data_IF_966643003881
#
_entry.id   IF_966643003881
#
_cell.length_a   1.000
_cell.length_b   1.000
_cell.length_c   1.000
_cell.angle_alpha   90.00
_cell.angle_beta   90.00
_cell.angle_gamma   90.00
#
_symmetry.space_group_name_H-M   'P 1'
#
loop_
_entity.id
_entity.type
_entity.pdbx_description
1 polymer ?
#
# COMPACT_ATOMS: atom_id res chain seq x y z
N UNK A 1 34.39 -10.91 -13.72
CA UNK A 1 33.43 -9.80 -12.82
C UNK A 1 33.68 -8.37 -13.57
N UNK A 2 35.19 -8.08 -14.19
CA UNK A 2 35.61 -6.96 -14.02
C UNK A 2 35.66 -6.66 -15.45
N UNK A 3 35.51 -7.54 -16.36
CA UNK A 3 34.79 -7.32 -18.19
C UNK A 3 33.64 -7.35 -17.99
N UNK A 4 33.09 -7.24 -17.56
CA UNK A 4 31.06 -6.93 -17.27
C UNK A 4 30.99 -5.45 -17.23
N UNK A 5 31.70 -5.53 -16.39
CA UNK A 5 31.73 -3.87 -15.86
C UNK A 5 32.25 -2.59 -17.32
N UNK A 6 33.20 -3.02 -17.72
CA UNK A 6 33.74 -2.43 -18.67
C UNK A 6 32.67 -2.29 -20.10
N UNK A 7 31.78 -3.61 -20.07
CA UNK A 7 30.83 -3.82 -21.51
C UNK A 7 29.95 -2.89 -21.09
N UNK A 8 29.49 -3.45 -20.05
CA UNK A 8 28.39 -2.42 -19.79
C UNK A 8 28.60 -0.68 -19.91
N UNK A 9 29.45 -0.20 -18.77
CA UNK A 9 30.09 1.02 -18.78
C UNK A 9 30.71 1.96 -19.94
N UNK A 10 31.59 1.27 -21.31
CA UNK A 10 31.70 1.57 -21.89
C UNK A 10 31.69 1.07 -23.30
N UNK A 11 30.75 0.74 -23.48
CA UNK A 11 30.32 0.03 -24.84
C UNK A 11 28.86 0.11 -24.88
N UNK A 12 28.14 -0.38 -23.99
CA UNK A 12 26.51 -0.11 -24.21
C UNK A 12 26.42 1.47 -24.34
N UNK A 13 26.97 2.56 -23.26
CA UNK A 13 26.78 3.69 -24.11
C UNK A 13 27.70 4.20 -25.51
N UNK A 14 27.98 3.83 -25.78
CA UNK A 14 28.77 4.28 -26.94
C UNK A 14 27.71 3.88 -27.80
N UNK A 15 26.97 2.26 -28.02
CA UNK A 15 26.24 2.16 -28.99
C UNK A 15 24.68 2.59 -28.90
N UNK A 16 24.31 2.88 -27.34
CA UNK A 16 22.81 4.03 -27.14
C UNK A 16 23.58 5.52 -27.33
N UNK A 17 24.74 5.87 -27.47
CA UNK A 17 24.72 7.41 -27.51
C UNK A 17 24.31 7.64 -29.20
N UNK A 18 24.46 7.17 -30.29
CA UNK A 18 24.13 7.37 -31.34
C UNK A 18 22.47 7.15 -30.98
N UNK A 19 22.00 6.35 -30.73
CA UNK A 19 20.05 5.87 -30.01
C UNK A 19 19.96 7.10 -29.41
N UNK A 20 20.62 7.48 -28.50
CA UNK A 20 20.04 9.02 -27.63
C UNK A 20 20.36 10.01 -28.19
N UNK A 21 21.32 10.51 -29.40
CA UNK A 21 21.32 11.69 -30.19
C UNK A 21 20.24 11.30 -31.34
N UNK A 22 19.75 10.45 -31.63
CA UNK A 22 18.57 10.15 -32.10
C UNK A 22 17.23 10.60 -31.59
N UNK A 23 17.05 9.96 -30.40
CA UNK A 23 16.28 9.99 -29.55
C UNK A 23 16.09 11.88 -29.08
N UNK A 24 17.33 12.92 -29.09
CA UNK A 24 17.39 13.98 -28.80
C UNK A 24 17.04 14.71 -29.89
N UNK A 25 17.09 14.11 -31.27
CA UNK A 25 16.46 14.92 -32.39
C UNK A 25 15.20 15.02 -32.74
N UNK A 26 14.27 13.98 -32.34
CA UNK A 26 12.58 14.07 -32.40
C UNK A 26 12.03 15.15 -31.85
N UNK A 27 11.61 15.60 -33.53
CA UNK A 27 10.98 17.09 -32.55
C UNK A 27 9.66 16.80 -31.77
N UNK A 28 9.25 17.84 -30.84
CA UNK A 28 8.41 17.86 -29.41
C UNK A 28 7.03 17.06 -30.50
N UNK A 29 6.83 17.59 -31.53
CA UNK A 29 5.42 17.01 -32.59
C UNK A 29 5.59 15.28 -33.06
N UNK A 30 6.59 15.33 -33.52
CA UNK A 30 6.59 13.62 -33.28
C UNK A 30 6.77 12.64 -32.14
N UNK A 31 7.57 13.48 -30.79
CA UNK A 31 7.28 12.79 -29.09
C UNK A 31 5.26 12.29 -28.92
N UNK A 32 4.78 13.60 -29.51
CA UNK A 32 3.50 13.77 -28.61
C UNK A 32 2.63 13.49 -29.76
N UNK A 33 3.03 12.80 -31.01
CA UNK A 33 2.12 12.12 -31.59
C UNK A 33 2.41 10.55 -31.73
N UNK A 34 3.77 10.24 -32.02
CA UNK A 34 3.97 8.67 -30.72
C UNK A 34 3.27 8.25 -29.51
N UNK A 35 3.49 9.34 -28.68
CA UNK A 35 2.57 9.27 -27.36
C UNK A 35 1.24 8.51 -27.72
N UNK A 36 0.71 9.68 -28.23
CA UNK A 36 -1.02 9.55 -29.19
C UNK A 36 -1.44 8.09 -29.52
N UNK A 37 -0.43 8.02 -30.28
CA UNK A 37 -0.32 6.69 -31.30
C UNK A 37 -0.37 5.26 -30.38
N UNK A 38 0.48 5.35 -29.48
CA UNK A 38 0.37 4.17 -28.50
C UNK A 38 -1.01 4.17 -27.37
N UNK A 39 -1.41 5.14 -27.21
CA UNK A 39 -2.22 5.42 -26.25
C UNK A 39 -3.73 4.42 -27.01
N UNK A 40 -4.12 5.28 -28.28
CA UNK A 40 -4.80 4.74 -29.24
C UNK A 40 -4.54 4.12 -29.59
N UNK A 41 -3.77 3.12 -30.12
CA UNK A 41 -3.64 1.82 -30.55
C UNK A 41 -3.47 0.80 -29.32
N UNK A 42 -3.18 0.86 -28.30
CA UNK A 42 -3.41 0.07 -26.56
C UNK A 42 -4.86 -0.03 -26.53
N UNK A 43 -5.47 1.20 -26.31
CA UNK A 43 -6.55 1.24 -26.12
C UNK A 43 -7.94 0.39 -26.97
N UNK A 44 -7.14 0.43 -28.27
CA UNK A 44 -8.08 -0.09 -29.70
C UNK A 44 -8.03 -1.79 -29.66
N UNK A 45 -6.42 -2.27 -29.18
CA UNK A 45 -5.99 -3.47 -28.81
C UNK A 45 -6.92 -4.32 -27.86
N UNK A 46 -6.99 -3.42 -26.39
CA UNK A 46 -7.61 -3.85 -25.40
C UNK A 46 -8.99 -4.08 -25.32
N UNK A 47 -9.96 -2.82 -25.97
CA UNK A 47 -10.78 -2.69 -25.74
C UNK A 47 -11.99 -3.58 -26.75
N UNK A 48 -11.41 -3.85 -27.67
CA UNK A 48 -11.59 -4.90 -28.88
C UNK A 48 -11.35 -6.42 -28.36
N UNK A 49 -10.48 -6.87 -27.84
CA UNK A 49 -10.13 -8.20 -27.38
C UNK A 49 -10.55 -8.71 -25.95
N UNK A 50 -11.11 -7.49 -24.85
CA UNK A 50 -11.62 -7.54 -23.97
C UNK A 50 -13.28 -7.83 -24.32
N UNK A 51 -13.54 -7.10 -25.06
CA UNK A 51 -15.34 -7.31 -25.57
C UNK A 51 -15.40 -8.60 -26.03
N UNK A 52 -14.49 -8.87 -26.64
CA UNK A 52 -14.56 -10.58 -27.58
C UNK A 52 -14.67 -11.41 -26.81
N UNK A 53 -13.85 -11.34 -25.81
CA UNK A 53 -13.57 -12.16 -24.21
C UNK A 53 -15.22 -11.86 -23.27
N UNK A 54 -15.65 -10.91 -23.36
CA UNK A 54 -16.84 -10.40 -22.66
C UNK A 54 -17.95 -11.57 -23.18
N UNK A 55 -18.31 -11.15 -24.56
CA UNK A 55 -18.92 -11.95 -25.44
C UNK A 55 -18.47 -13.91 -25.22
N UNK A 56 -17.03 -14.08 -25.66
CA UNK A 56 -17.33 -15.87 -25.66
C UNK A 56 -17.95 -16.11 -24.57
N UNK A 57 -17.79 -15.43 -23.13
CA UNK A 57 -18.00 -15.82 -21.95
C UNK A 57 -19.82 -16.81 -21.85
N UNK A 58 -20.37 -15.49 -22.73
CA UNK A 58 -22.17 -16.44 -22.62
C UNK A 58 -22.29 -16.53 -23.94
N UNK A 59 -21.61 -16.61 -25.36
CA UNK A 59 -21.88 -17.68 -26.25
C UNK A 59 -20.84 -16.99 -27.61
N UNK A 60 -19.80 -18.36 -27.84
CA UNK A 60 -18.62 -17.97 -29.16
C UNK A 60 -19.61 -17.89 -30.04
N UNK A 61 -20.47 -18.18 -30.34
CA UNK A 61 -21.42 -18.04 -31.51
C UNK A 61 -22.08 -16.75 -32.27
N UNK A 62 -22.03 -15.80 -30.80
CA UNK A 62 -23.06 -14.16 -30.87
C UNK A 62 -21.83 -13.48 -31.11
N UNK A 63 -20.62 -13.81 -31.30
CA UNK A 63 -19.11 -12.82 -31.58
C UNK A 63 -19.39 -12.30 -32.98
N UNK A 64 -19.78 -13.29 -33.85
CA UNK A 64 -19.97 -12.74 -35.74
C UNK A 64 -21.36 -11.90 -35.31
N UNK A 65 -22.48 -12.27 -34.99
CA UNK A 65 -23.49 -11.39 -34.92
C UNK A 65 -23.56 -9.85 -34.02
N UNK A 66 -22.40 -9.64 -32.84
CA UNK A 66 -22.72 -8.82 -31.86
C UNK A 66 -22.10 -7.02 -32.77
N UNK A 67 -23.13 -6.15 -33.07
CA UNK A 67 -23.00 -5.24 -33.36
C UNK A 67 -21.30 -4.44 -33.78
N UNK A 68 -21.05 -4.06 -34.80
CA UNK A 68 -20.12 -3.40 -34.85
C UNK A 68 -19.57 -2.39 -33.66
N UNK A 69 -20.35 -1.23 -33.94
CA UNK A 69 -21.10 -0.37 -32.81
C UNK A 69 -20.47 -0.45 -31.41
N UNK A 70 -21.12 -1.71 -31.07
CA UNK A 70 -20.50 -1.95 -29.61
C UNK A 70 -19.08 -2.37 -29.24
N UNK A 71 -18.31 -3.12 -30.20
CA UNK A 71 -16.92 -3.02 -30.19
C UNK A 71 -16.40 -1.84 -30.09
N UNK A 72 -16.77 -0.90 -31.31
CA UNK A 72 -16.25 0.63 -31.16
C UNK A 72 -16.60 1.33 -29.84
N UNK A 73 -17.48 0.85 -29.24
CA UNK A 73 -17.74 1.66 -27.89
C UNK A 73 -16.67 1.59 -26.71
N UNK A 74 -16.61 -0.51 -26.84
CA UNK A 74 -15.47 -0.45 -25.89
C UNK A 74 -14.48 0.27 -26.21
N UNK A 75 -13.88 0.23 -27.17
CA UNK A 75 -12.53 0.49 -27.80
C UNK A 75 -12.52 2.17 -27.04
N UNK A 76 -13.75 2.97 -27.54
CA UNK A 76 -13.52 4.12 -26.74
C UNK A 76 -13.39 4.45 -25.39
N UNK A 77 -14.65 3.36 -24.54
CA UNK A 77 -14.28 3.22 -23.33
C UNK A 77 -12.61 3.12 -23.09
N UNK A 78 -12.43 2.18 -23.26
CA UNK A 78 -11.15 2.00 -23.03
C UNK A 78 -9.87 3.02 -23.63
N UNK A 79 -9.99 3.97 -24.57
CA UNK A 79 -9.25 5.07 -24.54
C UNK A 79 -9.28 6.13 -23.78
N UNK A 80 -10.84 6.48 -22.89
CA UNK A 80 -11.33 7.30 -21.95
C UNK A 80 -10.44 7.36 -21.02
N UNK A 81 -10.39 5.95 -20.46
CA UNK A 81 -10.04 5.37 -19.39
C UNK A 81 -8.39 5.44 -19.36
N UNK A 82 -7.28 4.86 -20.41
CA UNK A 82 -6.18 5.10 -20.60
C UNK A 82 -5.72 6.57 -20.33
N UNK A 83 -6.40 7.19 -21.85
CA UNK A 83 -5.90 8.55 -21.82
C UNK A 83 -6.18 9.28 -20.24
N UNK A 84 -7.01 9.39 -19.79
CA UNK A 84 -6.92 9.70 -18.30
C UNK A 84 -6.10 9.17 -17.31
N UNK A 85 -5.64 8.12 -17.06
CA UNK A 85 -4.31 7.24 -16.21
C UNK A 85 -3.26 7.97 -16.95
N UNK A 86 -3.33 8.01 -18.02
CA UNK A 86 -1.87 8.50 -18.91
C UNK A 86 -1.57 10.09 -18.24
N UNK A 87 -2.59 10.83 -18.76
CA UNK A 87 -2.51 12.38 -18.08
C UNK A 87 -2.08 12.75 -16.74
N UNK A 88 -2.80 11.86 -15.61
CA UNK A 88 -2.30 11.34 -14.42
C UNK A 88 -1.54 10.93 -13.98
N UNK A 89 -0.56 10.15 -15.15
CA UNK A 89 0.75 9.50 -14.97
C UNK A 89 1.83 10.88 -15.18
N UNK A 90 1.69 11.47 -16.37
CA UNK A 90 2.36 12.64 -16.90
C UNK A 90 2.56 13.47 -15.58
N UNK A 91 1.17 14.32 -15.46
CA UNK A 91 0.96 15.09 -13.80
C UNK A 91 1.93 15.05 -12.93
N UNK A 92 1.42 13.48 -12.78
CA UNK A 92 2.24 13.30 -11.42
C UNK A 92 3.94 13.47 -11.25
N UNK A 93 4.77 12.96 -12.83
CA UNK A 93 5.94 13.26 -12.89
C UNK A 93 6.15 14.10 -13.24
N UNK A 94 5.81 15.46 -13.99
CA UNK A 94 5.86 16.72 -13.85
C UNK A 94 5.97 17.50 -12.63
N UNK A 95 5.03 16.89 -11.77
CA UNK A 95 5.03 17.34 -10.14
C UNK A 95 6.52 16.76 -9.36
N UNK A 96 6.91 15.95 -9.46
CA UNK A 96 8.52 15.50 -8.89
C UNK A 96 9.41 15.72 -9.78
N UNK A 97 9.63 16.12 -10.70
CA UNK A 97 10.65 17.18 -11.78
C UNK A 97 10.85 18.63 -11.30
N UNK A 98 9.62 18.97 -11.25
CA UNK A 98 9.83 20.62 -11.62
C UNK A 98 10.06 21.24 -13.00
N UNK A 99 9.85 20.11 -13.81
CA UNK A 99 10.45 20.71 -15.38
C UNK A 99 8.32 21.22 -15.86
N UNK A 100 8.99 22.72 -15.85
CA UNK A 100 7.70 23.61 -16.63
C UNK A 100 8.54 23.89 -18.00
N UNK A 101 9.21 23.49 -18.47
CA UNK A 101 9.72 24.10 -19.95
C UNK A 101 9.16 23.20 -20.96
N UNK A 102 8.89 23.54 -21.86
CA UNK A 102 7.79 23.30 -23.19
C UNK A 102 8.44 21.67 -23.75
N UNK A 103 10.00 21.96 -23.51
CA UNK A 103 10.52 20.60 -24.26
C UNK A 103 10.37 19.29 -23.35
N UNK A 104 10.41 19.60 -22.34
CA UNK A 104 9.99 18.71 -21.31
C UNK A 104 8.79 17.78 -21.34
N UNK A 105 7.55 18.66 -21.46
CA UNK A 105 6.29 18.38 -21.71
C UNK A 105 5.66 17.18 -22.62
N UNK A 106 6.47 17.17 -24.28
CA UNK A 106 6.52 16.11 -25.01
C UNK A 106 7.31 14.94 -24.93
N UNK A 107 8.01 15.28 -23.96
CA UNK A 107 9.17 14.16 -23.63
C UNK A 107 8.37 13.52 -22.71
N UNK A 108 7.93 13.66 -21.52
CA UNK A 108 6.89 13.64 -20.22
C UNK A 108 5.42 12.88 -20.51
N UNK A 109 4.96 13.38 -21.47
CA UNK A 109 3.89 12.71 -22.43
C UNK A 109 4.28 11.01 -22.95
N UNK A 110 5.18 11.09 -23.51
CA UNK A 110 5.59 9.98 -24.52
C UNK A 110 6.42 9.03 -23.51
N UNK A 111 7.28 9.14 -22.38
CA UNK A 111 7.38 8.10 -21.36
C UNK A 111 6.29 7.78 -20.84
N UNK A 112 5.50 8.41 -20.32
CA UNK A 112 4.42 8.04 -19.56
C UNK A 112 2.78 6.96 -20.61
N UNK A 113 3.08 7.03 -21.62
CA UNK A 113 2.62 6.42 -23.16
C UNK A 113 3.49 5.00 -22.39
N UNK A 114 4.46 4.62 -22.34
CA UNK A 114 4.95 3.26 -22.60
C UNK A 114 4.57 1.91 -21.93
N UNK A 115 4.27 2.56 -20.56
CA UNK A 115 3.68 1.17 -20.07
C UNK A 115 2.42 0.79 -20.39
N UNK A 116 1.81 1.76 -21.47
CA UNK A 116 0.30 1.41 -21.78
C UNK A 116 0.91 0.13 -23.42
N UNK A 117 1.98 0.10 -24.04
CA UNK A 117 1.98 -1.09 -24.28
C UNK A 117 2.06 -2.08 -24.69
N UNK A 118 1.95 -2.68 -23.10
CA UNK A 118 1.86 -3.77 -22.93
C UNK A 118 0.20 -4.66 -22.98
N UNK A 119 -1.08 -3.58 -23.20
CA UNK A 119 -1.94 -3.72 -23.95
C UNK A 119 -2.26 -4.29 -25.24
N UNK A 120 -1.12 -4.06 -25.94
CA UNK A 120 -0.57 -5.13 -27.18
C UNK A 120 -0.74 -6.73 -27.14
N UNK A 121 -0.40 -6.75 -26.38
CA UNK A 121 -0.23 -8.70 -25.61
C UNK A 121 -1.67 -9.10 -26.05
N UNK A 122 -2.63 -8.09 -26.19
CA UNK A 122 -4.11 -8.29 -26.55
C UNK A 122 -4.76 -9.03 -27.30
N UNK A 123 -3.54 -8.80 -28.80
CA UNK A 123 -3.93 -9.70 -29.69
C UNK A 123 -2.78 -11.05 -29.83
N UNK A 124 -1.71 -11.09 -29.21
CA UNK A 124 -1.76 -12.71 -28.59
C UNK A 124 -2.16 -13.61 -27.94
N UNK A 125 -3.52 -12.96 -27.04
CA UNK A 125 -4.59 -13.52 -26.45
C UNK A 125 -4.08 -13.58 -24.94
N UNK A 126 -2.79 -13.13 -24.38
CA UNK A 126 -2.01 -13.04 -22.95
C UNK A 126 -3.26 -12.70 -21.67
N UNK A 127 -3.46 -13.15 -20.92
CA UNK A 127 -4.46 -12.99 -19.69
C UNK A 127 -4.47 -11.83 -19.02
N UNK A 128 -5.54 -11.08 -18.92
CA UNK A 128 -5.86 -9.87 -18.16
C UNK A 128 -4.71 -9.61 -17.31
N UNK A 129 -4.53 -10.75 -16.09
CA UNK A 129 -3.81 -10.83 -14.71
C UNK A 129 -2.20 -10.52 -15.23
N UNK A 130 -1.90 -10.91 -16.12
CA UNK A 130 -0.47 -10.91 -17.06
C UNK A 130 -0.10 -9.20 -17.52
N UNK A 131 -1.28 -8.82 -17.94
CA UNK A 131 -1.20 -7.74 -18.50
C UNK A 131 -0.97 -6.30 -17.77
N UNK A 132 -2.08 -6.95 -16.33
CA UNK A 132 -2.19 -6.07 -15.55
C UNK A 132 -0.69 -5.87 -14.76
N UNK A 133 -0.11 -7.19 -14.54
CA UNK A 133 1.00 -7.05 -13.77
C UNK A 133 2.23 -7.09 -14.32
N UNK A 134 2.68 -6.66 -15.54
CA UNK A 134 3.24 -5.79 -16.43
C UNK A 134 3.28 -4.16 -16.66
N UNK A 135 1.68 -4.09 -16.51
CA UNK A 135 1.70 -2.82 -16.95
C UNK A 135 2.00 -2.14 -15.41
N UNK A 136 1.36 -2.89 -14.51
CA UNK A 136 1.95 -2.25 -13.13
C UNK A 136 3.70 -2.58 -12.62
N UNK A 137 4.37 -3.05 -13.11
CA UNK A 137 5.80 -3.13 -13.09
C UNK A 137 6.31 -2.47 -14.10
N UNK A 138 5.73 -2.14 -15.35
CA UNK A 138 6.52 -0.87 -16.22
C UNK A 138 5.90 0.55 -15.44
N UNK A 139 5.01 0.85 -15.15
CA UNK A 139 4.43 1.78 -14.46
C UNK A 139 5.44 2.52 -12.66
N UNK A 140 5.90 1.44 -12.31
CA UNK A 140 6.54 1.28 -11.17
C UNK A 140 7.90 1.33 -11.28
N UNK A 141 8.72 0.88 -12.70
CA UNK A 141 10.23 1.26 -12.71
C UNK A 141 10.16 2.90 -13.40
N UNK A 142 8.93 3.49 -14.60
CA UNK A 142 9.06 4.35 -14.79
C UNK A 142 8.88 5.42 -13.74
N UNK A 143 8.31 5.30 -12.41
CA UNK A 143 7.94 5.98 -11.32
C UNK A 143 9.72 6.18 -10.34
N UNK A 144 9.86 4.88 -10.69
CA UNK A 144 11.12 4.76 -9.77
C UNK A 144 12.69 5.47 -10.35
N UNK A 145 12.47 5.28 -11.65
CA UNK A 145 13.52 6.06 -12.19
C UNK A 145 13.68 7.78 -12.42
N UNK A 146 12.25 8.11 -12.48
CA UNK A 146 11.83 9.46 -11.78
C UNK A 146 12.23 10.15 -10.24
N UNK A 147 12.10 9.40 -9.77
CA UNK A 147 12.20 9.33 -8.07
C UNK A 147 13.35 9.21 -7.80
N UNK A 148 14.55 8.52 -8.17
CA UNK A 148 15.88 8.08 -8.44
C UNK A 148 16.64 9.44 -8.22
N UNK A 149 16.64 10.87 -9.24
CA UNK A 149 17.64 12.09 -9.30
C UNK A 149 16.86 13.09 -8.40
N UNK A 150 16.08 12.96 -7.81
CA UNK A 150 15.49 13.88 -6.26
C UNK A 150 16.48 14.19 -4.98
N UNK A 151 16.70 14.85 -4.46
CA UNK A 151 17.14 15.02 -3.37
C UNK A 151 16.21 14.60 -2.09
N UNK A 152 14.87 14.42 -2.55
CA UNK A 152 14.03 13.34 -1.53
C UNK A 152 14.32 11.69 -1.56
N UNK A 153 14.31 11.55 -2.79
CA UNK A 153 14.90 10.03 -2.98
C UNK A 153 16.60 9.56 -2.79
N UNK A 154 17.50 10.40 -2.20
CA UNK A 154 18.11 10.19 -1.43
C UNK A 154 18.02 10.03 -0.16
N UNK A 155 17.35 10.04 0.31
CA UNK A 155 16.73 10.42 1.73
C UNK A 155 15.35 9.16 1.81
N UNK A 156 14.83 8.73 1.05
CA UNK A 156 13.92 7.81 0.86
C UNK A 156 14.43 5.70 0.41
N UNK A 157 15.56 6.67 -0.17
CA UNK A 157 16.08 5.29 -1.59
C UNK A 157 16.24 4.05 -0.08
N UNK A 158 16.71 4.15 1.05
CA UNK A 158 17.37 2.98 1.51
C UNK A 158 15.74 2.33 2.55
N UNK A 159 15.31 3.18 3.09
CA UNK A 159 13.81 2.70 3.68
C UNK A 159 13.14 1.85 2.33
N UNK A 160 13.02 2.42 1.16
CA UNK A 160 12.19 1.25 0.14
C UNK A 160 12.88 0.35 -0.46
N UNK A 161 14.63 0.24 -0.03
CA UNK A 161 14.86 -0.69 -0.22
C UNK A 161 14.89 -2.27 0.93
N UNK A 162 14.93 -1.52 1.86
CA UNK A 162 14.51 -2.68 2.87
C UNK A 162 13.14 -2.88 3.04
N UNK A 163 12.05 -1.91 2.40
CA UNK A 163 10.73 -2.62 2.57
C UNK A 163 10.64 -3.71 1.65
N UNK A 164 11.37 -3.07 0.51
CA UNK A 164 10.94 -3.90 -0.88
C UNK A 164 11.77 -5.60 -0.18
N UNK A 165 13.03 -5.62 0.66
CA UNK A 165 13.29 -6.85 1.15
C UNK A 165 12.51 -7.11 2.53
N UNK A 166 12.11 -6.57 2.95
CA UNK A 166 10.60 -7.40 3.63
C UNK A 166 9.11 -7.69 2.84
N UNK A 167 8.90 -7.13 2.09
CA UNK A 167 8.27 -7.54 1.13
C UNK A 167 8.62 -9.35 0.25
N UNK A 168 10.08 -9.54 -0.22
CA UNK A 168 10.54 -10.58 -0.45
C UNK A 168 10.47 -11.33 0.96
N UNK A 169 11.29 -11.07 1.58
CA UNK A 169 10.89 -12.40 2.64
C UNK A 169 9.57 -12.90 3.03
N UNK A 170 8.56 -11.58 3.64
CA UNK A 170 6.93 -11.89 3.73
C UNK A 170 6.35 -13.41 2.41
N UNK A 171 6.51 -13.01 1.31
CA UNK A 171 5.91 -13.03 0.21
C UNK A 171 6.85 -14.75 0.13
N UNK A 172 7.66 -14.71 0.10
CA UNK A 172 8.76 -15.60 -0.65
C UNK A 172 9.31 -16.54 0.07
N UNK A 173 9.85 -16.13 1.50
CA UNK A 173 10.85 -16.70 2.21
C UNK A 173 10.14 -17.56 3.24
N UNK A 174 9.18 -16.54 4.17
CA UNK A 174 8.62 -17.06 5.02
C UNK A 174 7.13 -17.44 5.07
N UNK A 175 7.16 -19.11 4.38
CA UNK A 175 6.35 -19.22 3.92
C UNK A 175 4.92 -19.86 4.54
N UNK A 176 5.12 -19.93 5.72
CA UNK A 176 4.26 -19.89 6.66
C UNK A 176 3.26 -19.03 7.67
N UNK A 177 3.49 -17.46 6.55
CA UNK A 177 3.13 -16.05 6.87
C UNK A 177 2.79 -15.64 5.73
N UNK A 178 2.56 -16.07 4.75
CA UNK A 178 2.56 -15.71 3.48
C UNK A 178 1.24 -15.77 2.29
N UNK A 179 0.52 -15.41 2.75
CA UNK A 179 -0.90 -15.52 2.04
C UNK A 179 -0.82 -16.61 0.59
N UNK A 180 0.25 -16.70 0.19
CA UNK A 180 0.58 -17.25 -0.91
C UNK A 180 0.89 -18.75 -1.18
N UNK A 181 0.53 -19.32 0.40
CA UNK A 181 1.11 -20.32 0.36
C UNK A 181 0.04 -21.87 1.23
N UNK A 182 0.08 -22.61 1.15
CA UNK A 182 -1.26 -23.32 2.05
C UNK A 182 -0.11 -24.15 2.78
N UNK A 183 0.76 -23.63 3.65
CA UNK A 183 1.37 -24.40 4.69
C UNK A 183 1.63 -23.62 6.13
N UNK A 184 0.51 -24.39 7.28
CA UNK A 184 0.55 -23.99 8.29
C UNK A 184 -0.05 -23.52 9.28
N UNK A 185 0.19 -21.88 9.01
CA UNK A 185 -0.21 -20.75 9.75
C UNK A 185 -1.56 -20.11 9.52
N UNK A 186 -1.87 -20.33 8.49
CA UNK A 186 -3.19 -19.42 7.87
C UNK A 186 -3.77 -20.04 6.38
N UNK A 187 -3.24 -22.02 6.79
CA UNK A 187 -3.92 -23.06 6.11
C UNK A 187 -5.54 -22.45 6.01
N UNK A 188 -6.08 -22.32 4.99
CA UNK A 188 -7.17 -21.88 4.33
C UNK A 188 -8.30 -22.84 4.88
N UNK A 189 -7.57 -24.20 4.95
CA UNK A 189 -7.87 -25.57 5.01
C UNK A 189 -7.80 -26.17 6.26
N UNK A 190 -7.32 -25.14 7.13
CA UNK A 190 -6.95 -25.89 8.99
C UNK A 190 -7.53 -24.76 10.09
N UNK A 191 -7.28 -24.56 11.12
CA UNK A 191 -8.20 -23.50 11.74
C UNK A 191 -8.43 -22.40 11.69
N UNK A 192 -9.51 -22.34 10.75
CA UNK A 192 -10.68 -20.97 10.76
C UNK A 192 -11.43 -20.38 11.81
N UNK A 193 -11.30 -21.57 12.78
CA UNK A 193 -12.10 -21.00 14.43
C UNK A 193 -11.85 -19.90 15.05
N UNK A 194 -10.59 -19.18 14.72
CA UNK A 194 -10.89 -17.62 15.16
C UNK A 194 -11.62 -16.85 14.57
N UNK A 195 -11.62 -17.24 13.01
CA UNK A 195 -11.99 -16.23 12.34
C UNK A 195 -13.73 -15.89 12.08
N UNK A 196 -14.39 -17.35 12.62
CA UNK A 196 -15.44 -17.34 12.54
C UNK A 196 -16.40 -16.61 13.32
N UNK A 197 -15.68 -15.33 14.47
CA UNK A 197 -16.26 -14.59 15.02
C UNK A 197 -16.30 -12.96 14.55
N UNK A 198 -15.21 -13.09 12.95
CA UNK A 198 -15.48 -12.15 12.53
C UNK A 198 -16.42 -11.84 11.55
N UNK A 199 -17.35 -13.33 10.71
CA UNK A 199 -17.94 -13.27 9.98
C UNK A 199 -19.00 -12.46 10.22
N UNK A 200 -19.84 -12.80 11.04
CA UNK A 200 -21.24 -11.63 11.60
C UNK A 200 -20.69 -10.54 11.77
N UNK A 201 -19.25 -10.32 11.86
CA UNK A 201 -18.86 -8.21 12.15
C UNK A 201 -19.16 -8.35 10.22
N UNK A 202 -18.34 -8.81 10.12
CA UNK A 202 -18.28 -8.46 8.68
C UNK A 202 -19.74 -8.43 7.68
N UNK A 203 -20.12 -9.23 8.04
CA UNK A 203 -21.79 -9.54 7.28
C UNK A 203 -22.11 -8.19 7.81
N UNK A 204 -22.06 -7.96 8.87
CA UNK A 204 -23.12 -6.60 9.34
C UNK A 204 -22.60 -5.58 8.63
N UNK A 205 -21.16 -5.53 8.96
CA UNK A 205 -20.74 -4.27 8.49
C UNK A 205 -21.07 -3.61 7.06
N UNK A 206 -20.86 -4.65 6.33
CA UNK A 206 -21.14 -4.80 4.97
C UNK A 206 -22.56 -4.83 4.55
N UNK A 207 -23.74 -5.29 5.11
CA UNK A 207 -25.23 -5.32 4.99
C UNK A 207 -25.63 -3.68 5.49
N UNK A 208 -24.90 -2.49 5.89
CA UNK A 208 -25.22 -1.36 6.26
C UNK A 208 -24.38 -0.22 5.13
N UNK A 209 -23.11 -0.85 4.81
CA UNK A 209 -22.56 -0.18 3.46
C UNK A 209 -23.79 -0.15 1.91
N UNK A 210 -23.85 -1.42 2.17
CA UNK A 210 -24.82 -2.01 0.71
C UNK A 210 -26.22 -2.05 1.04
N UNK A 211 -26.61 -1.47 0.95
CA UNK A 211 -27.99 -1.18 1.83
C UNK A 211 -29.03 -2.45 0.14
N UNK A 212 -29.77 -3.64 0.93
CA UNK A 212 -30.16 -4.41 0.41
C UNK A 212 -29.48 -5.41 -0.35
N UNK A 213 -28.73 -5.91 -0.05
CA UNK A 213 -27.52 -7.43 -0.74
C UNK A 213 -27.04 -8.30 0.32
N UNK A 214 -26.81 -8.23 1.35
CA UNK A 214 -26.80 -9.01 2.48
C UNK A 214 -28.02 -9.70 3.87
N UNK A 215 -28.83 -9.36 2.70
CA UNK A 215 -30.42 -10.17 3.33
C UNK A 215 -30.50 -11.80 3.39
N UNK A 216 -30.70 -12.28 4.33
CA UNK A 216 -31.34 -14.06 4.04
C UNK A 216 -31.42 -14.56 2.67
N UNK A 217 -31.94 -13.81 1.85
CA UNK A 217 -32.85 -13.72 0.29
C UNK A 217 -31.35 -13.84 -0.99
N UNK A 218 -30.26 -13.57 -0.18
CA UNK A 218 -29.23 -13.71 -1.24
C UNK A 218 -28.69 -14.96 -0.80
N UNK A 219 -28.53 -15.52 0.37
CA UNK A 219 -28.20 -17.40 0.39
C UNK A 219 -28.78 -18.06 -0.21
N UNK A 220 -30.30 -18.09 -0.22
CA UNK A 220 -31.29 -18.92 -0.83
C UNK A 220 -31.36 -18.17 -2.74
N UNK A 221 -30.80 -18.02 -3.16
CA UNK A 221 -30.46 -17.83 -4.73
C UNK A 221 -31.12 -16.32 -4.84
N UNK A 222 -31.18 -15.54 -4.63
CA UNK A 222 -31.15 -14.11 -5.24
C UNK A 222 -29.61 -13.63 -5.90
N UNK A 223 -30.38 -12.77 -6.96
CA UNK A 223 -28.58 -11.86 -7.45
C UNK A 223 -27.77 -11.60 -6.19
N UNK A 224 -26.96 -12.21 -5.60
CA UNK A 224 -26.07 -11.01 -4.82
C UNK A 224 -24.95 -10.19 -5.53
N UNK A 225 -24.39 -9.10 -5.64
CA UNK A 225 -23.99 -7.98 -5.97
C UNK A 225 -22.28 -8.45 -5.60
N UNK A 226 -22.10 -9.29 -4.74
CA UNK A 226 -21.11 -9.61 -4.01
C UNK A 226 -19.89 -10.80 -5.10
N UNK A 227 -19.10 -10.43 -5.07
CA UNK A 227 -17.79 -11.24 -6.12
C UNK A 227 -17.65 -12.37 -5.25
N UNK A 228 -17.44 -13.59 -6.06
CA UNK A 228 -17.03 -14.84 -6.05
C UNK A 228 -15.35 -14.17 -5.91
N UNK A 229 -14.36 -14.68 -5.09
CA UNK A 229 -13.11 -14.86 -4.80
C UNK A 229 -12.61 -16.06 -5.85
N UNK A 230 -11.46 -15.42 -7.23
CA UNK A 230 -11.31 -16.25 -8.24
C UNK A 230 -9.79 -16.92 -7.90
N UNK A 231 -8.98 -16.03 -6.91
CA UNK A 231 -7.61 -16.51 -6.95
C UNK A 231 -7.09 -15.51 -5.47
N UNK A 232 -6.18 -15.86 -4.62
CA UNK A 232 -5.61 -15.46 -3.59
C UNK A 232 -4.88 -14.27 -4.03
N UNK A 233 -4.55 -13.57 -5.18
CA UNK A 233 -5.28 -12.04 -5.46
C UNK A 233 -5.71 -11.42 -5.73
N UNK A 234 -6.94 -12.11 -5.86
CA UNK A 234 -8.10 -11.41 -6.12
C UNK A 234 -8.88 -10.62 -4.50
N UNK A 235 -8.42 -11.49 -3.18
CA UNK A 235 -8.74 -10.93 -2.37
C UNK A 235 -8.22 -9.67 -1.72
N UNK A 236 -6.79 -9.75 -2.30
CA UNK A 236 -6.03 -8.36 -2.13
C UNK A 236 -6.58 -7.20 -2.66
N UNK A 237 -7.07 -7.69 -3.67
CA UNK A 237 -8.32 -6.48 -4.28
C UNK A 237 -9.37 -6.30 -3.72
N UNK A 238 -10.17 -7.10 -3.25
CA UNK A 238 -11.26 -7.14 -2.72
C UNK A 238 -10.98 -6.26 -0.97
N UNK A 239 -9.99 -6.39 -0.73
CA UNK A 239 -9.29 -6.05 0.55
C UNK A 239 -8.68 -4.09 0.48
N UNK A 240 -8.76 -3.80 -0.77
CA UNK A 240 -7.68 -2.62 -1.12
C UNK A 240 -9.23 -1.98 -1.52
N UNK A 241 -10.09 -1.98 -2.43
CA UNK A 241 -11.07 -1.54 -3.09
C UNK A 241 -12.34 -1.76 -2.27
N UNK A 242 -12.58 -2.08 -0.84
CA UNK A 242 -13.40 -2.92 0.10
C UNK A 242 -14.22 -3.69 -0.10
N UNK A 243 -14.12 -4.24 -1.71
CA UNK A 243 -15.12 -5.00 -2.10
C UNK A 243 -16.24 -6.26 -1.22
N UNK A 244 -17.87 -5.91 -1.65
CA UNK A 244 -17.88 -7.19 -1.06
C UNK A 244 -17.63 -8.69 -1.54
N UNK A 245 -17.23 -10.07 -0.96
CA UNK A 245 -17.68 -10.67 -0.99
C UNK A 245 -18.33 -12.13 -0.38
N UNK A 246 -18.97 -12.67 -1.44
CA UNK A 246 -20.13 -13.78 -0.53
C UNK A 246 -19.40 -14.79 -0.30
N UNK A 247 -18.31 -15.44 -0.88
CA UNK A 247 -17.46 -16.67 0.03
C UNK A 247 -16.77 -16.77 0.87
N UNK A 248 -17.13 -17.71 1.96
CA UNK A 248 -15.91 -17.79 3.24
C UNK A 248 -14.57 -17.64 2.86
N UNK A 249 -14.21 -18.66 1.81
CA UNK A 249 -12.96 -18.81 1.61
C UNK A 249 -12.17 -17.43 0.94
N UNK A 250 -12.94 -16.51 0.54
CA UNK A 250 -12.17 -15.10 -0.18
C UNK A 250 -12.37 -14.37 1.10
N UNK A 251 -13.63 -14.56 2.01
CA UNK A 251 -13.38 -14.25 3.58
C UNK A 251 -11.75 -14.09 4.08
N UNK A 252 -11.62 -15.34 4.20
CA UNK A 252 -10.42 -15.48 4.91
C UNK A 252 -9.10 -15.31 4.37
N UNK A 253 -8.95 -15.67 3.17
CA UNK A 253 -7.89 -14.88 2.18
C UNK A 253 -8.28 -13.32 1.93
N UNK A 254 -8.86 -12.52 2.26
CA UNK A 254 -8.72 -10.93 2.45
C UNK A 254 -8.04 -10.49 3.97
N UNK A 255 -8.53 -11.19 4.72
CA UNK A 255 -7.91 -11.13 6.37
C UNK A 255 -6.30 -11.50 6.23
N UNK A 256 -6.46 -12.48 5.60
CA UNK A 256 -4.36 -13.03 5.66
C UNK A 256 -4.30 -11.91 4.70
N UNK A 257 -4.39 -11.26 3.85
CA UNK A 257 -3.54 -9.67 3.13
C UNK A 257 -4.05 -9.08 4.42
N UNK A 258 -4.86 -8.72 4.86
CA UNK A 258 -5.15 -7.49 6.45
C UNK A 258 -4.11 -7.69 7.24
N UNK A 259 -3.67 -9.36 7.91
CA UNK A 259 -2.72 -9.86 8.91
C UNK A 259 -1.17 -9.45 8.30
N UNK A 260 -0.62 -9.96 6.90
CA UNK A 260 0.56 -9.99 6.56
C UNK A 260 0.69 -8.24 5.89
N UNK A 261 0.13 -7.45 5.76
CA UNK A 261 -0.20 -5.72 5.80
C UNK A 261 0.38 -5.08 7.31
N UNK A 262 -0.05 -5.62 8.48
CA UNK A 262 -0.10 -5.41 9.54
C UNK A 262 1.47 -5.83 10.16
N UNK A 263 1.70 -7.47 9.90
CA UNK A 263 3.23 -7.53 9.80
C UNK A 263 4.65 -6.85 9.31
N UNK A 264 4.11 -6.38 7.78
CA UNK A 264 4.81 -5.76 7.06
C UNK A 264 4.87 -4.07 7.59
N UNK A 265 3.77 -3.53 8.29
CA UNK A 265 3.38 -2.12 8.69
C UNK A 265 4.64 -2.17 9.69
N UNK A 266 4.36 -3.53 11.02
CA UNK A 266 4.94 -3.41 12.21
C UNK A 266 6.41 -3.67 12.28
N UNK A 267 7.13 -4.41 11.30
CA UNK A 267 8.31 -4.96 11.15
C UNK A 267 9.11 -3.73 10.31
N UNK A 268 8.42 -3.03 9.03
CA UNK A 268 8.89 -2.13 8.72
C UNK A 268 8.64 -0.80 10.06
N UNK A 269 8.00 -0.61 10.60
CA UNK A 269 7.61 0.59 11.66
C UNK A 269 8.72 0.42 12.76
N UNK A 270 9.51 -0.63 12.80
CA UNK A 270 10.45 -1.20 13.93
C UNK A 270 11.51 -0.28 13.15
N UNK A 271 12.32 -1.22 12.05
CA UNK A 271 13.04 -0.50 11.59
C UNK A 271 13.62 0.79 11.30
N UNK A 272 12.34 1.68 10.61
CA UNK A 272 12.15 2.95 10.40
C UNK A 272 12.27 3.97 11.99
N UNK A 273 12.04 3.23 13.23
CA UNK A 273 12.29 3.70 14.64
C UNK A 273 13.90 3.38 15.17
N UNK A 274 14.10 2.01 15.05
CA UNK A 274 15.77 1.82 15.06
C UNK A 274 16.61 2.61 14.35
N UNK A 275 16.06 2.94 12.93
CA UNK A 275 17.14 3.59 11.94
C UNK A 275 16.99 4.85 12.15
N UNK A 276 16.46 5.65 12.43
CA UNK A 276 15.81 7.12 12.80
C UNK A 276 15.91 7.48 13.90
N UNK A 277 15.20 6.80 14.87
CA UNK A 277 14.79 7.03 16.07
C UNK A 277 15.99 7.11 17.03
N UNK A 278 16.80 6.05 16.97
CA UNK A 278 17.72 5.89 17.85
C UNK A 278 18.89 5.21 17.10
N UNK A 279 18.93 6.16 15.55
CA UNK A 279 19.96 6.33 15.30
C UNK A 279 20.99 5.04 15.00
N UNK A 280 20.62 3.66 14.49
CA UNK A 280 21.32 2.35 14.50
C UNK A 280 21.99 2.54 12.80
N UNK A 281 22.81 1.48 12.36
CA UNK A 281 23.07 1.26 11.72
C UNK A 281 22.08 0.34 10.90
N UNK A 282 22.00 0.39 9.35
CA UNK A 282 20.76 -0.07 8.27
C UNK A 282 20.79 -1.40 8.70
N UNK A 283 22.12 -2.13 8.68
CA UNK A 283 21.90 -3.83 8.83
C UNK A 283 21.43 -3.79 10.37
N UNK A 284 21.81 -3.34 11.50
CA UNK A 284 21.07 -3.56 12.67
C UNK A 284 19.84 -3.44 12.97
N UNK A 285 19.21 -2.11 12.44
CA UNK A 285 17.85 -1.76 12.16
C UNK A 285 17.28 -2.68 11.10
N UNK A 286 17.52 -3.60 10.41
CA UNK A 286 16.68 -4.13 9.18
C UNK A 286 16.97 -5.70 9.96
N UNK A 287 17.63 -5.93 10.37
CA UNK A 287 17.74 -7.63 11.53
C UNK A 287 16.86 -7.51 12.76
N UNK A 288 16.93 -5.96 13.34
CA UNK A 288 15.96 -5.50 14.33
C UNK A 288 14.51 -5.54 14.09
N UNK A 289 14.24 -4.87 12.74
CA UNK A 289 12.83 -5.20 11.99
C UNK A 289 12.65 -6.42 11.84
N UNK A 290 13.17 -7.48 11.55
CA UNK A 290 12.73 -8.82 11.12
C UNK A 290 12.65 -9.60 12.83
N UNK A 291 13.72 -9.24 13.85
CA UNK A 291 13.71 -9.93 14.84
C UNK A 291 12.39 -9.29 15.87
N UNK A 292 11.51 -7.85 15.30
CA UNK A 292 10.27 -7.39 16.07
C UNK A 292 9.38 -8.80 15.69
N UNK A 293 9.36 -9.33 14.43
CA UNK A 293 8.74 -10.24 13.75
C UNK A 293 8.88 -11.66 14.85
N UNK A 294 9.91 -12.15 14.41
CA UNK A 294 10.32 -13.72 15.09
C UNK A 294 10.50 -13.17 16.85
N UNK A 295 10.14 -12.35 17.28
CA UNK A 295 10.37 -12.07 18.83
C UNK A 295 8.74 -12.48 19.38
N UNK A 296 7.88 -11.98 18.24
CA UNK A 296 6.95 -12.07 18.58
C UNK A 296 6.30 -13.21 18.17
N UNK A 297 7.24 -14.23 17.38
CA UNK A 297 6.79 -15.71 16.45
C UNK A 297 6.17 -16.44 18.01
N UNK A 298 6.85 -16.49 19.49
CA UNK A 298 6.45 -17.18 20.37
C UNK A 298 5.33 -16.87 21.04
N UNK A 299 5.57 -15.52 20.67
CA UNK A 299 4.04 -14.97 21.28
C UNK A 299 2.58 -15.18 20.10
N UNK A 300 2.72 -15.21 19.29
CA UNK A 300 1.97 -15.88 18.06
C UNK A 300 1.61 -17.24 18.45
N UNK A 301 2.56 -18.32 18.93
CA UNK A 301 2.25 -19.49 19.41
C UNK A 301 1.58 -20.12 20.36
N UNK A 302 1.45 -18.84 21.42
CA UNK A 302 1.14 -19.31 22.68
C UNK A 302 0.04 -18.79 22.88
N UNK A 303 -0.38 -17.80 21.90
CA UNK A 303 -1.73 -16.85 22.40
C UNK A 303 -2.86 -17.84 21.49
N UNK A 304 -2.52 -19.12 20.66
CA UNK A 304 -3.02 -19.64 19.67
C UNK A 304 -4.65 -19.21 19.58
N UNK A 305 -5.43 -17.85 19.50
CA UNK A 305 -6.42 -17.40 19.43
C UNK A 305 -7.04 -16.11 19.72
N UNK A 306 -6.03 -15.43 20.46
CA UNK A 306 -6.14 -13.87 21.12
C UNK A 306 -5.27 -13.17 20.35
N UNK A 307 -4.70 -13.36 19.57
CA UNK A 307 -3.52 -12.20 19.05
C UNK A 307 -3.90 -11.58 18.33
N UNK A 308 -5.31 -11.52 17.25
CA UNK A 308 -5.76 -10.70 16.76
C UNK A 308 -6.05 -9.24 17.68
N UNK A 309 -6.65 -9.84 18.84
CA UNK A 309 -6.80 -8.73 19.85
C UNK A 309 -5.95 -8.04 20.59
N UNK A 310 -4.31 -8.52 20.34
CA UNK A 310 -3.57 -8.00 21.27
C UNK A 310 -2.62 -7.37 20.18
N UNK A 311 -2.97 -7.36 18.89
CA UNK A 311 -1.16 -6.79 17.65
C UNK A 311 -2.15 -5.62 17.29
N UNK A 312 -3.21 -5.13 17.68
CA UNK A 312 -2.69 -3.94 17.06
C UNK A 312 -2.25 -2.29 17.65
N UNK A 313 -2.04 -2.76 18.93
CA UNK A 313 -1.38 -1.81 19.67
C UNK A 313 0.59 -1.66 19.05
N UNK A 314 0.87 -3.55 19.75
CA UNK A 314 2.03 -3.49 19.38
C UNK A 314 2.34 -3.06 17.86
N UNK A 315 1.95 -3.47 17.03
CA UNK A 315 2.30 -2.98 15.53
C UNK A 315 2.67 -1.46 15.32
N UNK A 316 1.71 -0.82 16.12
CA UNK A 316 1.62 0.92 16.15
C UNK A 316 2.72 1.30 16.79
N UNK A 317 2.82 0.67 17.98
CA UNK A 317 4.04 1.12 18.86
C UNK A 317 5.53 1.71 18.19
N UNK A 318 6.10 1.06 17.49
CA UNK A 318 7.33 1.37 16.90
C UNK A 318 7.09 2.53 15.85
N UNK A 319 5.71 2.90 15.20
CA UNK A 319 5.64 4.25 14.31
C UNK A 319 5.53 5.36 15.71
N UNK A 320 4.90 5.33 16.42
CA UNK A 320 4.12 6.33 17.59
C UNK A 320 5.43 6.36 18.47
N UNK A 321 6.28 5.44 18.77
CA UNK A 321 7.38 5.95 19.30
C UNK A 321 8.94 6.84 18.46
N UNK A 322 8.65 6.37 17.20
CA UNK A 322 9.36 6.94 16.22
C UNK A 322 9.06 8.63 15.71
N UNK A 323 7.87 8.50 15.95
CA UNK A 323 6.90 10.12 15.33
C UNK A 323 7.29 11.00 17.15
N UNK A 324 6.84 10.19 18.25
CA UNK A 324 7.39 11.29 19.32
C UNK A 324 9.02 11.27 19.28
N UNK A 325 9.86 10.75 19.09
CA UNK A 325 11.26 10.91 18.83
C UNK A 325 11.74 11.95 17.77
N UNK A 326 10.77 12.15 16.47
CA UNK A 326 11.43 12.88 15.55
C UNK A 326 10.42 14.32 15.68
N UNK A 327 9.37 14.37 16.80
CA UNK A 327 9.29 15.51 17.34
C UNK A 327 9.91 16.40 18.36
N UNK A 328 10.92 15.92 18.84
CA UNK A 328 11.54 16.21 20.13
C UNK A 328 12.89 16.19 19.17
N UNK A 329 13.32 15.47 18.09
CA UNK A 329 14.85 15.85 17.43
C UNK A 329 14.48 16.90 16.60
N UNK A 330 13.22 16.96 16.03
CA UNK A 330 12.72 18.13 14.95
C UNK A 330 12.39 19.47 16.03
N UNK A 331 12.24 19.57 16.74
CA UNK A 331 11.17 20.52 17.65
C UNK A 331 10.21 21.13 17.00
N UNK A 332 9.31 19.90 16.81
CA UNK A 332 8.23 20.07 16.02
C UNK A 332 6.93 19.44 16.31
N UNK A 333 6.35 20.70 17.49
CA UNK A 333 5.29 20.15 18.20
C UNK A 333 4.02 19.50 17.41
N UNK A 334 3.68 19.58 16.42
CA UNK A 334 2.80 19.07 15.41
C UNK A 334 3.18 17.55 15.03
N UNK A 335 4.02 17.06 15.45
CA UNK A 335 4.91 15.48 15.30
C UNK A 335 4.43 14.84 15.88
N UNK A 336 4.11 16.16 17.61
CA UNK A 336 3.67 14.98 18.83
C UNK A 336 2.17 14.64 18.57
N UNK A 337 1.97 15.82 18.44
CA UNK A 337 0.02 15.97 18.15
C UNK A 337 -0.39 14.55 17.39
N UNK A 338 0.39 14.54 15.82
CA UNK A 338 0.50 13.55 15.42
C UNK A 338 0.43 11.80 15.84
N UNK A 339 1.43 12.19 16.50
CA UNK A 339 1.94 10.53 17.45
C UNK A 339 0.85 10.13 18.25
N UNK A 340 -0.20 11.47 18.87
CA UNK A 340 -1.19 10.79 19.66
C UNK A 340 -2.45 10.57 18.53
N UNK A 341 -2.89 11.02 17.26
CA UNK A 341 -3.56 10.65 16.09
C UNK A 341 -3.52 9.57 16.00
N UNK A 342 -1.89 8.91 15.48
CA UNK A 342 -1.46 7.59 15.08
C UNK A 342 -1.39 6.66 16.25
N UNK A 343 -1.34 6.70 17.41
CA UNK A 343 -1.99 5.97 18.33
C UNK A 343 -3.65 6.00 18.65
N UNK A 344 -4.43 6.90 18.25
CA UNK A 344 -5.61 6.52 18.17
C UNK A 344 -5.92 5.59 17.15
N UNK A 345 -5.59 5.74 15.99
CA UNK A 345 -5.73 4.80 14.88
C UNK A 345 -5.67 2.88 15.13
N UNK A 346 -4.87 2.58 15.75
CA UNK A 346 -4.53 1.43 16.47
C UNK A 346 -5.79 0.93 16.87
N UNK A 347 -6.95 1.64 17.66
CA UNK A 347 -8.25 1.21 18.07
C UNK A 347 -9.06 1.12 17.10
N UNK A 348 -8.81 1.72 16.05
CA UNK A 348 -9.69 1.64 14.51
C UNK A 348 -9.58 0.69 14.04
N UNK A 349 -8.15 0.26 13.21
CA UNK A 349 -7.42 -0.66 12.70
C UNK A 349 -7.90 -1.85 13.29
N UNK A 350 -7.96 -2.03 14.66
CA UNK A 350 -8.58 -3.91 14.77
C UNK A 350 -8.79 -3.51 16.58
N UNK A 351 -9.73 -3.48 17.05
CA UNK A 351 -9.88 -3.36 18.86
C UNK A 351 -9.64 -4.68 19.23
N UNK A 352 -9.30 -4.02 20.52
CA UNK A 352 -7.96 -4.79 21.44
C UNK A 352 -8.78 -4.81 22.95
N UNK A 353 -8.12 -5.60 23.24
CA UNK A 353 -7.99 -6.14 24.72
C UNK A 353 -7.60 -4.91 25.48
N UNK A 354 -8.64 -4.02 26.74
CA UNK A 354 -8.49 -2.93 27.34
C UNK A 354 -7.00 -2.70 27.69
N UNK A 355 -6.44 -3.96 28.23
CA UNK A 355 -4.97 -4.52 28.93
C UNK A 355 -3.92 -3.71 28.10
N UNK A 356 -3.90 -4.04 26.85
CA UNK A 356 -3.19 -4.14 25.67
C UNK A 356 -3.00 -2.30 25.41
N UNK A 357 -4.57 -1.74 25.54
CA UNK A 357 -4.45 -0.61 25.30
C UNK A 357 -3.90 0.45 26.51
N UNK A 358 -4.47 0.18 27.67
CA UNK A 358 -3.63 0.68 28.78
C UNK A 358 -1.89 0.97 28.73
N UNK A 359 -1.66 -0.71 28.71
CA UNK A 359 0.12 -1.03 28.53
C UNK A 359 0.50 0.57 27.77
N UNK A 360 0.58 -0.23 26.38
CA UNK A 360 0.31 0.70 25.16
C UNK A 360 0.78 1.99 25.57
N UNK A 361 -0.41 2.89 25.79
CA UNK A 361 -0.65 4.38 26.28
C UNK A 361 0.44 4.77 27.39
N UNK A 362 0.53 3.39 28.53
CA UNK A 362 1.93 4.10 29.67
C UNK A 362 3.30 4.10 28.91
N UNK A 363 3.52 3.22 28.00
CA UNK A 363 4.54 2.93 27.44
C UNK A 363 5.32 4.55 27.10
N UNK A 364 3.85 4.35 25.99
CA UNK A 364 4.24 5.91 24.98
C UNK A 364 4.50 7.14 25.20
N UNK A 365 3.49 7.30 26.63
CA UNK A 365 3.61 8.49 27.44
C UNK A 365 4.93 8.52 28.77
N UNK A 366 5.68 7.50 28.94
CA UNK A 366 7.00 6.79 29.34
C UNK A 366 8.04 7.42 28.60
N UNK A 367 7.66 6.87 27.27
CA UNK A 367 8.62 7.58 26.24
C UNK A 367 8.50 8.79 26.03
N UNK A 368 7.62 9.32 26.17
CA UNK A 368 7.89 10.95 25.60
C UNK A 368 8.25 11.68 27.03
N UNK A 369 7.90 11.11 28.50
CA UNK A 369 8.52 11.84 29.26
C UNK A 369 9.84 11.75 29.51
N UNK A 370 10.02 10.68 29.19
CA UNK A 370 12.03 10.45 28.66
C UNK A 370 12.45 11.47 27.86
N UNK A 371 11.86 11.82 27.20
CA UNK A 371 12.50 12.56 26.13
C UNK A 371 12.24 14.27 26.41
N UNK A 372 11.45 14.40 27.23
CA UNK A 372 10.82 15.77 27.77
C UNK A 372 12.05 16.10 28.55
N UNK A 373 11.84 15.18 29.47
CA UNK A 373 13.76 15.19 30.61
C UNK A 373 15.03 15.33 29.95
N UNK A 374 15.02 14.46 29.50
CA UNK A 374 16.17 14.88 28.39
C UNK A 374 15.98 16.60 28.25
N UNK A 375 15.77 16.93 27.33
CA UNK A 375 15.39 18.13 27.31
C UNK A 375 15.72 19.53 28.40
N UNK A 376 14.66 18.97 28.89
CA UNK A 376 14.84 19.59 30.48
C UNK A 376 16.02 20.06 31.03
N UNK A 377 17.06 18.85 31.17
CA UNK A 377 17.88 18.94 31.30
C UNK A 377 19.06 19.84 30.51
N UNK A 378 18.78 19.72 29.14
CA UNK A 378 19.54 20.39 28.47
C UNK A 378 19.26 21.98 28.37
N UNK A 379 18.14 22.27 28.84
CA UNK A 379 17.67 23.89 28.90
C UNK A 379 17.51 24.16 30.80
N UNK A 380 19.02 25.00 30.86
CA UNK A 380 18.85 25.58 31.98
C UNK A 380 17.86 26.00 32.46
N UNK A 381 17.07 25.50 33.84
CA UNK A 381 16.33 25.21 34.70
C UNK A 381 15.47 26.46 34.95
N UNK A 382 14.64 27.13 34.23
CA UNK A 382 13.72 28.52 34.27
C UNK A 382 12.22 28.12 34.12
N UNK A 383 11.59 29.13 34.73
CA UNK A 383 10.23 29.11 34.75
C UNK A 383 9.72 28.67 33.28
N UNK A 384 9.83 29.27 31.95
CA UNK A 384 9.49 28.87 30.95
C UNK A 384 10.14 27.67 30.29
N UNK A 385 11.56 26.88 30.69
CA UNK A 385 11.76 25.51 30.54
C UNK A 385 11.15 24.61 30.94
N UNK A 386 10.05 25.25 32.19
CA UNK A 386 9.42 24.04 32.93
C UNK A 386 7.94 24.48 32.14
N UNK A 387 7.40 25.44 32.11
CA UNK A 387 6.21 25.28 30.56
C UNK A 387 6.21 24.93 29.72
N UNK A 388 7.57 24.57 28.63
CA UNK A 388 7.78 24.07 27.80
C UNK A 388 7.14 22.67 27.95
N UNK A 389 8.05 22.01 29.25
CA UNK A 389 8.41 20.59 29.78
C UNK A 389 6.62 20.64 29.55
N UNK A 390 5.99 20.92 30.64
CA UNK A 390 4.08 20.10 30.49
C UNK A 390 3.78 20.45 29.05
N UNK A 391 3.71 21.73 28.77
CA UNK A 391 3.34 21.68 27.10
C UNK A 391 3.76 20.46 26.27
N UNK A 392 5.14 19.77 26.23
CA UNK A 392 5.19 19.04 25.31
C UNK A 392 4.92 17.33 25.79
N UNK A 393 4.88 17.30 27.07
CA UNK A 393 4.82 15.96 28.13
C UNK A 393 2.97 15.97 27.82
N UNK A 394 2.08 16.83 27.54
CA UNK A 394 0.69 16.93 27.28
C UNK A 394 0.15 16.53 26.34
N UNK A 395 0.60 17.65 24.83
CA UNK A 395 0.72 16.82 23.55
C UNK A 395 0.24 15.55 22.84
N UNK A 396 1.10 14.95 23.55
CA UNK A 396 0.77 13.47 22.69
C UNK A 396 -0.91 12.86 23.71
N UNK A 397 -0.54 12.62 24.61
CA UNK A 397 -2.05 12.36 25.65
C UNK A 397 -2.96 12.79 25.23
N UNK A 398 -3.48 14.30 25.33
CA UNK A 398 -4.69 15.29 24.85
C UNK A 398 -5.06 14.77 23.19
N UNK A 399 -4.12 14.56 22.47
CA UNK A 399 -4.16 14.64 20.86
C UNK A 399 -4.39 12.97 20.95
N UNK A 400 -3.95 11.62 21.64
CA UNK A 400 -4.37 10.59 21.79
C UNK A 400 -6.14 10.71 21.62
N UNK A 401 -6.27 11.30 23.16
CA UNK A 401 -7.68 11.39 23.45
C UNK A 401 -8.93 11.89 22.71
N UNK A 402 -8.03 12.91 21.84
CA UNK A 402 -8.92 14.01 20.52
C UNK A 402 -9.27 12.49 19.92
N UNK A 403 -8.49 11.53 19.34
CA UNK A 403 -8.31 10.79 18.66
C UNK A 403 -9.40 9.80 18.73
N UNK A 404 -9.67 9.32 20.00
CA UNK A 404 -10.61 8.34 20.33
C UNK A 404 -12.26 9.29 20.31
N UNK A 405 -12.28 10.70 20.58
CA UNK A 405 -13.25 11.20 20.67
C UNK A 405 -14.85 10.32 19.85
N UNK A 406 -13.90 10.16 18.37
CA UNK A 406 -15.03 9.39 17.63
C UNK A 406 -16.01 8.01 17.91
N UNK A 407 -14.96 7.17 19.44
CA UNK A 407 -15.59 6.07 20.10
C UNK A 407 -16.06 6.05 21.27
N UNK A 408 -15.91 7.70 22.08
CA UNK A 408 -16.40 8.01 23.36
C UNK A 408 -17.40 8.38 23.45
N UNK A 409 -17.59 9.26 22.46
CA UNK A 409 -18.99 10.25 22.20
C UNK A 409 -20.15 9.48 22.13
N UNK A 410 -20.23 8.88 21.38
CA UNK A 410 -21.07 7.50 21.49
C UNK A 410 -21.34 7.01 22.54
N UNK A 411 -20.65 6.30 23.21
CA UNK A 411 -20.82 5.80 24.56
C UNK A 411 -21.46 6.90 25.60
N UNK A 412 -20.81 8.28 25.69
CA UNK A 412 -21.08 9.26 26.64
C UNK A 412 -22.63 9.29 26.15
N UNK A 413 -22.72 9.48 25.05
CA UNK A 413 -24.38 9.66 24.46
C UNK A 413 -25.27 8.57 24.94
N UNK A 414 -24.53 7.33 25.47
CA UNK A 414 -25.50 6.34 26.05
C UNK A 414 -25.75 6.23 27.54
N UNK A 415 -25.17 6.71 27.60
CA UNK A 415 -25.07 7.39 29.33
C UNK A 415 -25.86 8.53 29.77
N UNK A 416 -25.93 9.46 29.25
CA UNK A 416 -26.65 10.75 29.38
C UNK A 416 -27.98 10.50 28.95
#
# INVERSE_FOLDING_TARGET
MFLYSRFIQTILPKYLEPMRQNYFLWSNKKLTLASLAIIVLSSCSFGLWFKIKQISITSEKIIGLYPLTGYAVSSLKALFIFSTFWLGLALLRSMIRNDLDRTDLARNLFFCSLPFSIFFLSWIDLSLSMQVLLFSFFCGTLLFFNFQNTPFWKVIKEPVYVLVFFLLCFFLILKSYSPLYHNTFWDTWGRNDFLINLEHQWENAKAYDFLGNFTQSGFLGGHSQGIYMISELSAAIVLIFDLPIIDVLGKYASIKFLYLGFYLFGTFGTYLFFRYGLKLSTLIATIGGLGFFWGNSAYLAFMTGEFPLHMAQFIFFPWVLLIIKLAHSLNKPALSCLAGLVASLSEYAMSSHPECDFIYFIFCNLYNLYLTLIRLTESKLGMDSVKRFFGWLLLFPVFHGIGLAYRVIPLIDAIL
#
